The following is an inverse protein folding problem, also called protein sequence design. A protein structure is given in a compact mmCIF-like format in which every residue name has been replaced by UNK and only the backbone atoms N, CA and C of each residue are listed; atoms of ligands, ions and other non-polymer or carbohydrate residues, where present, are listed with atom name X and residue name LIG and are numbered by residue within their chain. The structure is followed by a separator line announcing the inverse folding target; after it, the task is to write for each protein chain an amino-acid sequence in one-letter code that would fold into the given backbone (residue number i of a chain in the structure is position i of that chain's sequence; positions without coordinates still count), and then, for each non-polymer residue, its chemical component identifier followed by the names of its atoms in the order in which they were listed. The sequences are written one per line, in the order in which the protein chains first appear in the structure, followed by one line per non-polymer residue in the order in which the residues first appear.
data_IF_860089822572
#
_entry.id   IF_860089822572
#
_cell.length_a   1.000
_cell.length_b   1.000
_cell.length_c   1.000
_cell.angle_alpha   90.00
_cell.angle_beta   90.00
_cell.angle_gamma   90.00
#
_symmetry.space_group_name_H-M   'P 1'
#
loop_
_entity.id
_entity.type
_entity.pdbx_description
1 polymer ?
#
# COMPACT_ATOMS: atom_id res chain seq x y z
N UNK A 1 4.88 -9.19 -20.32
CA UNK A 1 4.88 -8.12 -19.74
C UNK A 1 4.92 -6.86 -20.42
N UNK A 2 3.60 -5.93 -20.11
CA UNK A 2 3.13 -4.86 -20.78
C UNK A 2 4.08 -3.59 -20.59
N UNK A 3 4.01 -2.78 -20.84
CA UNK A 3 5.56 -1.51 -20.73
C UNK A 3 5.29 -1.30 -19.62
N UNK A 4 3.45 -0.68 -19.19
CA UNK A 4 3.29 -0.44 -17.64
C UNK A 4 3.58 -1.33 -16.63
N UNK A 5 3.26 -2.90 -16.93
CA UNK A 5 3.64 -3.48 -15.49
C UNK A 5 5.11 -3.56 -15.28
N UNK A 6 5.99 -3.21 -16.39
CA UNK A 6 7.61 -3.11 -16.07
C UNK A 6 7.72 -1.94 -15.32
N UNK A 7 7.02 -0.53 -15.87
CA UNK A 7 7.48 0.25 -15.04
C UNK A 7 6.71 0.36 -13.93
N UNK A 8 5.58 -0.22 -13.40
CA UNK A 8 5.33 -0.34 -12.09
C UNK A 8 6.47 -1.61 -11.23
N UNK A 9 6.92 -2.34 -11.83
CA UNK A 9 8.08 -3.36 -10.95
C UNK A 9 9.29 -1.97 -11.02
N UNK A 10 9.77 -1.22 -12.09
CA UNK A 10 10.87 -0.47 -11.48
C UNK A 10 10.42 0.33 -10.10
N UNK A 11 9.58 1.42 -10.46
CA UNK A 11 8.66 2.24 -9.32
C UNK A 11 8.62 1.38 -7.74
N UNK A 12 8.30 0.20 -7.92
CA UNK A 12 8.02 -0.51 -6.58
C UNK A 12 9.50 -0.99 -6.15
N UNK A 13 10.31 -1.20 -6.96
CA UNK A 13 11.62 -1.84 -6.39
C UNK A 13 12.44 -0.42 -6.03
N UNK A 14 12.16 0.20 -6.98
CA UNK A 14 13.05 1.84 -6.50
C UNK A 14 12.48 2.38 -4.90
N UNK A 15 10.93 2.11 -5.26
CA UNK A 15 10.24 2.24 -3.33
C UNK A 15 11.16 1.70 -2.68
N UNK A 16 11.37 0.94 -2.59
CA UNK A 16 11.88 -0.78 -1.57
C UNK A 16 12.64 -1.74 -2.29
N UNK A 17 13.68 -2.23 -2.22
CA UNK A 17 14.59 -3.42 -2.87
C UNK A 17 13.72 -4.69 -1.90
N UNK A 18 12.66 -4.62 -0.87
CA UNK A 18 12.36 -5.47 -0.47
C UNK A 18 10.33 -5.41 -0.75
N UNK A 19 10.37 -4.92 -2.02
CA UNK A 19 9.14 -4.61 -1.85
C UNK A 19 8.94 -5.99 -3.37
N UNK A 20 7.72 -7.15 -3.37
CA UNK A 20 7.70 -7.85 -4.59
C UNK A 20 5.94 -7.54 -4.77
N UNK A 21 6.04 -7.40 -6.15
CA UNK A 21 4.22 -7.38 -6.46
C UNK A 21 3.46 -8.86 -6.59
N UNK A 22 2.73 -9.03 -6.25
CA UNK A 22 1.88 -10.55 -6.26
C UNK A 22 0.89 -10.33 -7.15
N UNK A 23 0.24 -9.30 -7.47
CA UNK A 23 -0.88 -9.33 -7.94
C UNK A 23 -1.08 -7.74 -8.98
N UNK A 24 -0.88 -7.90 -10.10
CA UNK A 24 -1.66 -6.46 -11.09
C UNK A 24 -3.06 -6.35 -10.93
N UNK A 25 -4.00 -5.62 -10.76
CA UNK A 25 -5.08 -5.43 -11.17
C UNK A 25 -5.86 -4.02 -11.44
N UNK A 26 -6.29 -4.03 -13.04
CA UNK A 26 -6.67 -3.10 -13.43
C UNK A 26 -5.63 -2.00 -14.14
N UNK A 27 -4.54 -2.39 -14.68
CA UNK A 27 -3.60 -1.60 -14.87
C UNK A 27 -3.73 -0.71 -16.19
N UNK A 28 -4.30 0.33 -15.98
CA UNK A 28 -4.83 1.35 -17.51
C UNK A 28 -3.70 2.47 -17.81
N UNK A 29 -2.87 2.81 -17.22
CA UNK A 29 -2.01 4.11 -17.53
C UNK A 29 -0.92 4.11 -15.83
N UNK A 30 -0.01 4.92 -15.62
CA UNK A 30 0.76 4.44 -14.69
C UNK A 30 0.01 5.43 -13.65
N UNK A 31 -1.11 6.25 -14.04
CA UNK A 31 -2.22 6.99 -13.02
C UNK A 31 -2.97 6.25 -12.86
N UNK A 32 -3.46 5.02 -13.60
CA UNK A 32 -4.46 4.32 -13.20
C UNK A 32 -4.57 3.07 -12.90
N UNK A 33 -3.99 2.77 -12.15
CA UNK A 33 -3.73 1.26 -11.37
C UNK A 33 -3.83 0.70 -10.25
N UNK A 34 -4.13 -0.72 -9.99
CA UNK A 34 -4.18 -1.46 -8.58
C UNK A 34 -3.12 -2.74 -8.26
N UNK A 35 -2.24 -2.48 -7.63
CA UNK A 35 -1.70 -3.17 -7.46
C UNK A 35 -1.64 -3.91 -6.33
N UNK A 36 -1.14 -5.41 -5.57
CA UNK A 36 -1.11 -6.11 -4.30
C UNK A 36 0.26 -6.59 -4.28
N UNK A 37 1.37 -5.85 -3.32
CA UNK A 37 2.19 -6.27 -3.15
C UNK A 37 2.78 -6.93 -1.64
N UNK A 38 3.99 -7.39 -1.28
CA UNK A 38 4.62 -8.18 0.03
C UNK A 38 6.01 -7.08 -0.18
N UNK A 39 5.75 -6.70 1.56
CA UNK A 39 7.43 -6.15 1.27
C UNK A 39 7.61 -6.38 2.82
N UNK A 40 9.12 -6.25 3.15
CA UNK A 40 9.45 -6.60 4.56
C UNK A 40 9.31 -5.34 5.24
N UNK A 41 8.44 -5.25 6.33
CA UNK A 41 8.12 -4.00 7.10
C UNK A 41 9.35 -4.37 8.38
N UNK A 42 10.23 -3.17 8.97
CA UNK A 42 10.70 -3.40 10.19
C UNK A 42 9.76 -2.53 11.08
N UNK A 43 9.75 -3.13 12.70
CA UNK A 43 9.16 -2.51 13.42
C UNK A 43 10.72 -1.71 14.23
N UNK A 44 11.29 -0.86 13.69
CA UNK A 44 12.37 -0.42 14.23
C UNK A 44 12.04 0.59 15.80
N UNK A 45 10.61 0.93 15.35
CA UNK A 45 9.99 1.71 16.43
C UNK A 45 8.57 1.30 16.70
N UNK A 46 7.55 1.83 15.82
CA UNK A 46 6.16 1.34 15.79
C UNK A 46 5.95 0.59 14.49
N UNK A 47 4.99 -0.02 14.74
CA UNK A 47 4.00 -0.26 13.09
C UNK A 47 3.67 0.78 12.43
N UNK A 48 2.69 2.12 13.32
CA UNK A 48 2.41 3.35 12.84
C UNK A 48 3.32 3.43 11.66
N UNK A 49 4.76 4.18 12.59
CA UNK A 49 5.75 4.73 11.67
C UNK A 49 6.08 4.35 10.22
N UNK A 50 5.91 2.64 10.33
CA UNK A 50 6.27 1.80 9.70
C UNK A 50 5.83 2.33 7.85
N UNK A 51 4.35 2.01 8.25
CA UNK A 51 3.43 2.22 7.52
C UNK A 51 4.32 3.45 6.62
N UNK A 52 3.98 4.74 7.57
CA UNK A 52 4.01 5.74 7.20
C UNK A 52 5.69 6.41 6.75
N UNK A 53 6.40 6.08 6.74
CA UNK A 53 7.38 5.72 6.15
C UNK A 53 7.47 5.31 4.52
N UNK A 54 7.36 4.24 4.66
CA UNK A 54 6.37 3.63 3.28
C UNK A 54 5.47 4.56 2.27
N UNK A 55 4.41 5.12 2.99
CA UNK A 55 3.79 6.46 2.09
C UNK A 55 4.16 7.28 1.55
N UNK A 56 4.72 8.14 2.97
CA UNK A 56 6.25 9.14 2.48
C UNK A 56 7.13 8.75 1.08
N UNK A 57 7.62 7.42 1.32
CA UNK A 57 8.12 7.47 0.37
C UNK A 57 7.65 6.95 -1.32
N UNK A 58 6.16 6.73 -1.23
CA UNK A 58 5.25 6.52 -2.54
C UNK A 58 5.02 7.72 -2.79
N UNK A 59 4.54 9.09 -1.72
CA UNK A 59 4.19 10.37 -2.11
C UNK A 59 5.31 11.04 -2.70
N UNK A 60 6.36 10.69 -1.98
CA UNK A 60 7.76 11.42 -3.01
C UNK A 60 7.54 11.02 -4.46
N UNK A 61 7.68 9.76 -4.99
CA UNK A 61 7.49 9.08 -5.88
C UNK A 61 6.43 9.39 -7.02
N UNK A 62 5.26 9.91 -6.28
CA UNK A 62 4.14 9.88 -7.36
C UNK A 62 3.49 10.93 -7.27
N UNK A 63 3.94 11.69 -6.32
CA UNK A 63 4.03 13.07 -6.06
C UNK A 63 2.37 13.21 -5.77
N UNK A 64 2.12 12.45 -4.97
CA UNK A 64 0.25 12.50 -4.29
C UNK A 64 0.45 12.72 -2.95
N UNK A 65 -0.55 13.21 -2.76
CA UNK A 65 -1.08 13.18 -0.96
C UNK A 65 -2.12 12.32 -0.24
N UNK A 66 -1.61 11.85 0.87
CA UNK A 66 -2.29 10.64 1.55
C UNK A 66 -2.86 11.05 2.71
N UNK A 67 -3.48 10.69 3.07
CA UNK A 67 -4.64 11.13 5.07
C UNK A 67 -5.08 9.80 5.32
N UNK A 68 -4.14 9.47 6.85
CA UNK A 68 -5.05 8.54 7.43
C UNK A 68 -6.39 8.73 7.02
N UNK A 69 -7.21 7.37 6.47
CA UNK A 69 -8.37 7.55 6.97
C UNK A 69 -8.85 6.53 8.40
N UNK A 70 -8.20 5.08 8.16
CA UNK A 70 -8.24 4.08 9.38
C UNK A 70 -7.08 4.00 9.98
N UNK A 71 -7.10 3.19 11.24
CA UNK A 71 -5.81 2.53 11.78
C UNK A 71 -6.49 1.31 13.01
N UNK A 72 -6.13 0.14 12.63
CA UNK A 72 -6.63 -0.75 13.65
C UNK A 72 -5.20 -1.41 14.00
N UNK A 73 -5.08 -1.11 15.06
CA UNK A 73 -4.04 -1.36 15.93
C UNK A 73 -3.25 -2.87 16.77
N UNK A 74 -4.60 -3.47 16.46
CA UNK A 74 -5.21 -5.34 16.96
C UNK A 74 -5.86 -5.80 15.90
N UNK A 75 -5.72 -6.46 15.60
CA UNK A 75 -7.07 -7.88 14.71
C UNK A 75 -6.38 -8.89 14.82
N UNK A 76 -7.22 -9.81 14.91
CA UNK A 76 -7.80 -11.65 15.07
C UNK A 76 -6.17 -12.14 14.33
N UNK A 77 -5.85 -11.45 13.07
CA UNK A 77 -5.05 -11.79 11.70
C UNK A 77 -4.08 -11.01 11.72
N UNK A 78 -3.96 -9.82 11.96
CA UNK A 78 -2.83 -8.92 11.97
C UNK A 78 -2.38 -8.43 13.04
N UNK A 79 -1.28 -8.03 12.69
CA UNK A 79 -0.61 -7.21 14.18
C UNK A 79 -0.66 -5.59 13.59
N UNK A 80 -1.34 -5.11 12.79
CA UNK A 80 -1.26 -3.92 12.53
C UNK A 80 -1.78 -3.80 11.46
N UNK A 81 -3.14 -2.47 11.04
CA UNK A 81 -3.74 -2.39 9.61
C UNK A 81 -3.44 -1.06 9.53
N UNK A 82 -3.30 -0.33 8.45
CA UNK A 82 -3.29 1.30 8.48
C UNK A 82 -3.90 1.76 6.83
N UNK A 83 -4.93 2.43 6.99
CA UNK A 83 -5.88 2.98 5.37
C UNK A 83 -5.72 4.32 4.80
N UNK A 84 -4.97 4.12 3.99
CA UNK A 84 -4.83 5.70 3.37
C UNK A 84 -5.50 6.14 2.55
N UNK A 85 -5.86 7.74 2.01
CA UNK A 85 -7.03 7.67 1.05
C UNK A 85 -6.09 9.13 0.73
N UNK A 86 -6.25 9.19 -0.52
CA UNK A 86 -5.76 10.72 -1.03
C UNK A 86 -6.67 12.05 -0.51
N UNK A 87 -6.03 12.42 0.28
CA UNK A 87 -6.39 14.34 0.39
C UNK A 87 -7.25 14.78 0.44
N UNK A 88 -7.55 14.65 -1.44
CA UNK A 88 -8.94 15.42 -2.10
C UNK A 88 -9.88 14.67 -1.88
N UNK A 89 -9.49 13.57 -1.74
CA UNK A 89 -10.92 12.26 -0.99
C UNK A 89 -11.67 12.94 0.42
N UNK A 90 -10.76 13.20 1.10
CA UNK A 90 -11.14 13.74 2.78
C UNK A 90 -11.69 14.99 2.34
N UNK A 91 -11.49 15.96 1.59
CA UNK A 91 -12.04 17.44 1.30
C UNK A 91 -13.04 17.14 0.57
N UNK A 92 -13.20 16.27 0.11
CA UNK A 92 -14.53 16.17 -0.98
C UNK A 92 -15.76 15.99 -0.59
N UNK A 93 -15.84 15.29 1.09
CA UNK A 93 -17.06 15.03 2.15
C UNK A 93 -17.55 16.12 1.70
N UNK A 94 -16.77 17.80 1.58
CA UNK A 94 -18.33 18.79 1.10
C UNK A 94 -18.89 18.50 -0.29
N UNK A 95 -17.99 18.14 -1.37
CA UNK A 95 -18.61 18.45 -3.10
C UNK A 95 -19.01 16.50 -3.27
N UNK A 96 -20.62 16.16 -3.13
CA UNK A 96 -20.40 14.72 -3.29
C UNK A 96 -20.03 13.88 -4.58
N UNK A 97 -19.92 15.31 -5.44
CA UNK A 97 -19.06 14.68 -7.08
C UNK A 97 -18.13 14.37 -7.33
N UNK A 98 -17.24 14.43 -6.55
CA UNK A 98 -15.32 14.31 -6.99
C UNK A 98 -14.74 12.98 -5.71
N UNK A 99 -15.44 11.50 -5.69
CA UNK A 99 -15.17 10.47 -4.83
C UNK A 99 -13.56 10.16 -5.11
N UNK A 100 -12.40 10.72 -5.04
CA UNK A 100 -11.38 10.35 -5.29
C UNK A 100 -11.22 8.52 -5.01
N UNK A 101 -11.08 7.41 -5.98
CA UNK A 101 -10.92 5.78 -5.39
C UNK A 101 -9.40 5.86 -5.07
N UNK A 102 -8.35 6.51 -5.21
CA UNK A 102 -6.92 6.36 -4.46
C UNK A 102 -6.68 6.27 -3.09
N UNK A 103 -6.51 5.04 -2.89
CA UNK A 103 -6.54 4.06 -1.84
C UNK A 103 -4.98 3.28 -1.39
N UNK A 104 -4.49 3.49 0.20
CA UNK A 104 -3.60 2.25 0.09
C UNK A 104 -4.43 1.48 1.60
N UNK A 105 -3.79 0.62 1.62
CA UNK A 105 -4.27 -0.71 2.38
C UNK A 105 -2.94 -1.61 2.90
N UNK A 106 -2.35 -0.72 3.96
CA UNK A 106 -1.07 -1.71 4.53
C UNK A 106 -1.62 -2.20 5.63
N UNK A 107 -1.47 -3.40 5.91
CA UNK A 107 -1.51 -4.22 6.54
C UNK A 107 -0.67 -5.47 6.98
N UNK A 108 -0.35 -5.81 8.30
CA UNK A 108 1.30 -6.32 8.96
C UNK A 108 0.72 -7.35 9.62
N UNK A 109 0.82 -8.43 8.66
CA UNK A 109 1.12 -10.36 9.11
C UNK A 109 1.15 -10.24 10.43
N UNK A 110 0.51 -10.88 11.35
CA UNK A 110 0.91 -11.80 13.15
C UNK A 110 1.88 -12.87 12.30
N UNK A 111 3.31 -12.61 12.72
CA UNK A 111 3.97 -13.84 12.65
C UNK A 111 3.03 -15.06 13.76
N UNK A 112 2.96 -15.99 13.67
CA UNK A 112 2.72 -17.43 14.05
C UNK A 112 3.11 -18.50 13.49
N UNK A 113 3.53 -19.74 14.16
CA UNK A 113 3.63 -20.86 13.86
C UNK A 113 2.43 -21.28 12.50
N UNK A 114 1.54 -21.37 13.03
CA UNK A 114 0.37 -21.43 11.87
C UNK A 114 0.32 -20.37 10.68
N UNK A 115 0.76 -19.79 10.99
CA UNK A 115 0.51 -18.23 10.09
C UNK A 115 2.30 -19.07 8.47
N UNK A 116 3.23 -19.26 9.60
CA UNK A 116 4.10 -19.52 8.76
C UNK A 116 4.27 -20.70 7.91
N UNK A 117 3.68 -21.70 8.58
CA UNK A 117 3.25 -22.86 7.45
C UNK A 117 2.36 -22.84 6.22
N UNK A 118 1.46 -21.68 6.52
CA UNK A 118 0.48 -21.61 4.85
C UNK A 118 1.12 -20.45 3.92
N UNK A 119 1.59 -19.63 4.64
CA UNK A 119 2.33 -17.78 4.14
C UNK A 119 3.56 -18.35 3.62
N UNK A 120 4.50 -18.60 2.83
CA UNK A 120 5.60 -18.49 2.11
C UNK A 120 6.48 -17.22 2.05
N UNK A 121 5.59 -16.28 1.74
CA UNK A 121 6.34 -15.33 2.12
C UNK A 121 6.92 -14.48 3.53
N UNK A 122 5.85 -14.98 4.06
CA UNK A 122 5.88 -14.94 5.39
C UNK A 122 6.72 -15.67 6.24
N UNK A 123 7.31 -16.55 5.37
CA UNK A 123 8.43 -17.44 6.13
C UNK A 123 9.69 -16.62 5.48
N UNK A 124 9.68 -16.11 5.02
CA UNK A 124 10.94 -15.37 4.01
C UNK A 124 10.97 -13.57 4.38
N UNK A 125 9.92 -13.43 5.45
CA UNK A 125 9.89 -12.57 6.66
C UNK A 125 9.40 -11.14 5.35
N UNK A 126 8.36 -11.59 4.30
CA UNK A 126 8.06 -10.42 3.80
C UNK A 126 6.56 -10.24 4.81
N UNK A 127 6.33 -9.64 5.89
CA UNK A 127 5.11 -9.69 6.46
C UNK A 127 3.92 -8.22 6.54
N UNK A 128 4.74 -7.40 5.45
CA UNK A 128 3.72 -6.09 4.76
C UNK A 128 3.01 -6.87 3.16
N UNK A 129 1.53 -6.55 3.73
CA UNK A 129 1.00 -6.59 2.61
C UNK A 129 -0.29 -5.72 2.28
N UNK A 130 0.46 -4.88 0.86
CA UNK A 130 0.18 -3.74 0.72
C UNK A 130 -1.01 -3.76 -0.66
N UNK A 131 -2.04 -3.14 -0.73
CA UNK A 131 -3.04 -3.01 -1.51
C UNK A 131 -2.71 -1.50 -1.94
N UNK A 132 -2.17 -0.90 -3.23
CA UNK A 132 -2.36 -0.22 -3.84
C UNK A 132 -3.45 0.46 -4.49
N UNK A 133 -4.51 1.25 -4.49
CA UNK A 133 -5.25 1.43 -5.59
C UNK A 133 -5.08 2.98 -6.43
N UNK A 134 -4.81 3.33 -7.02
CA UNK A 134 -3.68 4.36 -7.66
C UNK A 134 -4.72 5.08 -8.59
N UNK A 135 -6.03 5.66 -8.12
CA UNK A 135 -6.78 6.27 -9.39
C UNK A 135 -7.56 7.29 -9.31
N UNK A 136 -6.88 8.41 -9.46
CA UNK A 136 -7.48 9.99 -8.77
C UNK A 136 -8.32 10.59 -9.76
N UNK A 137 -9.43 11.05 -9.82
CA UNK A 137 -10.21 11.52 -9.96
C UNK A 137 -9.61 13.25 -10.33
N UNK A 138 -9.01 13.58 -9.95
CA UNK A 138 -8.22 15.03 -10.18
C UNK A 138 -6.83 14.89 -10.56
N UNK A 139 -6.35 16.37 -10.08
CA UNK A 139 -4.45 16.30 -10.95
C UNK A 139 -4.16 15.74 -9.31
N UNK A 140 -3.00 15.20 -9.31
CA UNK A 140 -2.09 14.48 -8.06
C UNK A 140 -1.61 15.85 -7.58
#
# INVERSE_FOLDING_TARGET
MSTLEEGLRILFTELDQHSKIIKYENVISDDNFSVSLRTKLSNESTWSKACDRWVERFTVQTNSKWVVKYTFPKTLRMAYRKVYICKENSVASRNRNKSCKAKIDIRIKKVTESALKKDSLLRTGYNGDIKVVFSHSHSR
#
